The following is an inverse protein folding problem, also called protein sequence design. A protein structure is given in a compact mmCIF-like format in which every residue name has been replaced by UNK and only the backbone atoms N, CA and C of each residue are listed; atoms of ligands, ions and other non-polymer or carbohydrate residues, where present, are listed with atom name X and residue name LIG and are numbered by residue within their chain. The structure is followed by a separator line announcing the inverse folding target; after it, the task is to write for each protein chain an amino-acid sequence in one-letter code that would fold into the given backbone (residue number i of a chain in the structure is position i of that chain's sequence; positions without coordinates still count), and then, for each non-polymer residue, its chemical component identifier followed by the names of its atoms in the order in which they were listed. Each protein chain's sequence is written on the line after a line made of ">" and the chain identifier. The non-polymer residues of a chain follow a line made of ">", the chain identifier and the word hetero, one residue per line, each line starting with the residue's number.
data_IF_314512629400
#
_entry.id   IF_314512629400
#
_cell.length_a   1.000
_cell.length_b   1.000
_cell.length_c   1.000
_cell.angle_alpha   90.00
_cell.angle_beta   90.00
_cell.angle_gamma   90.00
#
_symmetry.space_group_name_H-M   'P 1'
#
loop_
_entity.id
_entity.type
_entity.pdbx_description
1 polymer ?
#
# COMPACT_ATOMS: atom_id res chain seq x y z
N UNK A 1 -6.08 -16.00 -2.70
CA UNK A 1 -5.79 -14.40 -3.11
C UNK A 1 -5.95 -14.06 -4.84
N UNK A 2 -6.56 -13.30 -5.37
CA UNK A 2 -6.14 -12.85 -6.36
C UNK A 2 -5.44 -11.56 -6.83
N UNK A 3 -4.56 -11.43 -7.03
CA UNK A 3 -3.55 -9.87 -7.47
C UNK A 3 -4.23 -8.93 -8.16
N UNK A 4 -4.70 -9.50 -9.44
CA UNK A 4 -5.46 -8.68 -10.12
C UNK A 4 -6.67 -8.42 -9.80
N UNK A 5 -7.36 -8.92 -9.24
CA UNK A 5 -8.97 -8.71 -8.58
C UNK A 5 -8.78 -7.95 -7.57
N UNK A 6 -7.62 -7.69 -6.39
CA UNK A 6 -7.63 -6.95 -5.13
C UNK A 6 -7.23 -5.68 -6.14
N UNK A 7 -6.54 -5.84 -7.79
CA UNK A 7 -6.26 -4.55 -8.27
C UNK A 7 -7.51 -3.55 -8.47
N UNK A 8 -7.92 -3.87 -8.92
CA UNK A 8 -9.26 -3.78 -9.60
C UNK A 8 -10.20 -3.04 -8.32
N UNK A 9 -10.15 -3.64 -7.58
CA UNK A 9 -11.16 -3.36 -6.80
C UNK A 9 -10.84 -2.07 -5.84
N UNK A 10 -9.20 -1.56 -5.48
CA UNK A 10 -8.80 -1.00 -5.01
C UNK A 10 -8.84 0.41 -5.93
N UNK A 11 -8.63 0.62 -7.47
CA UNK A 11 -9.12 1.33 -8.88
C UNK A 11 -10.51 1.64 -8.79
N UNK A 12 -11.25 0.76 -8.20
CA UNK A 12 -12.83 0.99 -8.17
C UNK A 12 -13.38 1.52 -6.91
N UNK A 13 -12.51 1.06 -5.65
CA UNK A 13 -12.81 2.25 -4.61
C UNK A 13 -12.38 3.32 -4.93
N UNK A 14 -10.71 4.10 -5.59
CA UNK A 14 -10.27 5.01 -5.90
C UNK A 14 -11.04 6.29 -6.80
N UNK A 15 -12.31 5.71 -7.16
CA UNK A 15 -13.32 6.53 -7.81
C UNK A 15 -14.25 7.38 -7.11
N UNK A 16 -14.10 6.50 -5.69
CA UNK A 16 -15.32 7.16 -4.32
C UNK A 16 -14.36 7.75 -3.73
N UNK A 17 -13.50 7.62 -3.93
CA UNK A 17 -12.65 8.41 -2.06
C UNK A 17 -11.31 8.98 -2.94
N UNK A 18 -10.38 9.90 -2.51
CA UNK A 18 -9.44 10.68 -2.68
C UNK A 18 -8.42 10.25 -1.88
N UNK A 19 -7.42 9.52 -2.49
CA UNK A 19 -6.08 9.22 -1.41
C UNK A 19 -5.11 10.48 -1.59
N UNK A 20 -4.15 10.75 -1.04
CA UNK A 20 -2.79 11.61 -1.20
C UNK A 20 -1.78 10.26 -2.57
N UNK A 21 -0.97 10.77 -3.68
CA UNK A 21 -0.29 10.14 -4.08
C UNK A 21 0.69 9.15 -3.78
N UNK A 22 1.17 9.61 -2.10
CA UNK A 22 2.02 9.18 -1.20
C UNK A 22 1.53 7.63 -0.98
N UNK A 23 0.14 8.00 -0.34
CA UNK A 23 -1.11 6.73 0.12
C UNK A 23 -0.73 5.27 -1.14
N UNK A 24 -1.31 6.26 -1.77
CA UNK A 24 -1.97 4.87 -3.18
C UNK A 24 -0.63 4.41 -3.52
N UNK A 25 1.05 5.48 -3.84
CA UNK A 25 2.35 3.96 -4.32
C UNK A 25 2.15 3.38 -2.80
N UNK A 26 2.28 3.94 -1.45
CA UNK A 26 2.20 2.91 -0.19
C UNK A 26 1.39 1.32 -0.39
N UNK A 27 0.18 1.38 -0.66
CA UNK A 27 -0.53 0.78 -0.89
C UNK A 27 -0.47 -0.58 -1.45
N UNK A 28 0.20 -0.13 -3.31
CA UNK A 28 0.47 -0.74 -4.37
C UNK A 28 1.47 -1.33 -4.04
N UNK A 29 2.69 -1.04 -3.40
CA UNK A 29 3.83 -1.46 -2.57
C UNK A 29 4.05 -2.56 -1.68
N UNK A 30 2.95 -2.56 -0.86
CA UNK A 30 2.30 -2.94 0.42
C UNK A 30 2.16 -4.78 -0.42
N UNK A 31 0.75 -4.02 -1.05
CA UNK A 31 0.32 -5.10 -2.23
C UNK A 31 1.02 -6.32 -2.63
N UNK A 32 2.26 -5.28 -3.95
CA UNK A 32 2.92 -6.41 -4.53
C UNK A 32 4.04 -7.18 -3.66
N UNK A 33 4.29 -6.73 -2.49
CA UNK A 33 5.01 -8.12 -1.02
C UNK A 33 4.64 -8.55 -0.82
N UNK A 34 3.09 -8.43 -0.18
CA UNK A 34 1.96 -9.61 0.16
C UNK A 34 2.32 -10.73 -1.02
N UNK A 35 1.53 -9.91 -2.67
CA UNK A 35 1.60 -11.33 -3.63
C UNK A 35 2.47 -11.87 -3.60
N UNK A 36 4.07 -11.60 -3.53
CA UNK A 36 5.37 -12.20 -3.70
C UNK A 36 5.90 -12.89 -2.52
N UNK A 37 4.86 -12.43 -1.53
CA UNK A 37 5.20 -13.80 -0.26
C UNK A 37 4.54 -14.69 -0.15
N UNK A 38 3.49 -14.62 -1.22
CA UNK A 38 2.54 -15.76 -1.42
C UNK A 38 1.35 -15.64 -0.34
N UNK A 39 0.84 -14.40 -0.42
CA UNK A 39 -0.56 -13.81 0.46
C UNK A 39 -0.88 -14.26 2.12
N UNK A 40 0.47 -13.75 2.31
CA UNK A 40 0.82 -14.24 4.21
C UNK A 40 -0.47 -12.95 4.85
N UNK A 41 -1.03 -13.61 5.69
CA UNK A 41 -1.83 -12.81 6.79
C UNK A 41 -0.78 -11.60 7.40
N UNK A 42 0.51 -11.66 7.70
CA UNK A 42 1.67 -10.91 8.04
C UNK A 42 2.55 -11.10 7.31
N UNK A 43 3.26 -10.23 7.01
CA UNK A 43 4.36 -10.30 5.99
C UNK A 43 5.46 -8.89 6.71
N UNK A 44 6.99 -9.02 6.31
CA UNK A 44 7.78 -7.73 6.84
C UNK A 44 7.89 -7.39 5.65
N UNK A 45 7.54 -5.85 5.56
CA UNK A 45 7.98 -4.81 4.87
C UNK A 45 8.94 -4.28 5.26
N UNK A 46 10.47 -4.26 4.87
CA UNK A 46 11.26 -3.39 5.82
C UNK A 46 11.29 -1.68 5.15
N UNK A 47 11.09 -0.88 5.92
CA UNK A 47 10.71 0.41 5.66
C UNK A 47 12.17 1.26 4.63
N UNK A 48 13.09 0.48 4.59
CA UNK A 48 13.88 0.73 3.65
C UNK A 48 13.55 0.29 2.23
N UNK A 49 13.04 -0.70 2.62
CA UNK A 49 13.29 -1.46 0.91
C UNK A 49 11.58 -0.87 -0.18
N UNK A 50 10.69 -0.52 1.25
CA UNK A 50 9.51 0.03 0.80
C UNK A 50 10.04 1.96 0.47
N UNK A 51 10.48 2.65 1.43
CA UNK A 51 11.06 3.62 0.68
C UNK A 51 11.64 3.68 -0.30
N UNK A 52 12.63 2.73 -0.85
CA UNK A 52 13.28 2.68 -2.32
C UNK A 52 12.41 2.88 -3.33
N UNK A 53 11.25 2.13 -3.04
CA UNK A 53 10.30 1.18 -4.04
C UNK A 53 8.76 3.13 -4.46
N UNK A 54 9.06 3.44 -3.46
CA UNK A 54 8.36 4.87 -3.13
C UNK A 54 8.99 5.76 -3.62
N UNK A 55 10.35 5.89 -3.71
CA UNK A 55 11.30 7.39 -3.81
C UNK A 55 10.86 8.64 -2.93
N UNK A 56 10.37 7.77 -1.54
CA UNK A 56 9.99 9.28 -0.42
C UNK A 56 11.06 8.99 0.12
N UNK A 57 11.15 10.16 1.41
CA UNK A 57 12.06 10.15 2.48
C UNK A 57 11.08 9.29 3.53
N UNK A 58 12.10 9.03 4.72
CA UNK A 58 11.50 8.53 6.01
C UNK A 58 10.07 8.80 6.20
N UNK A 59 10.05 10.55 6.30
CA UNK A 59 9.14 10.86 7.02
C UNK A 59 7.75 10.67 6.06
N UNK A 60 8.17 11.09 4.51
CA UNK A 60 6.78 10.93 3.67
C UNK A 60 6.48 9.31 3.72
N UNK A 61 7.02 8.19 3.97
CA UNK A 61 6.52 6.76 4.30
C UNK A 61 5.74 6.88 5.85
N UNK A 62 6.20 7.58 6.41
CA UNK A 62 5.35 7.42 7.76
C UNK A 62 4.10 8.61 7.65
N UNK A 63 4.07 9.35 6.83
CA UNK A 63 2.70 10.13 6.96
C UNK A 63 1.84 9.26 5.87
N UNK A 64 2.50 8.75 4.68
CA UNK A 64 1.73 8.02 4.09
C UNK A 64 0.66 6.88 4.19
N UNK A 65 1.57 6.30 5.60
CA UNK A 65 0.99 5.07 6.62
C UNK A 65 0.26 5.16 7.52
N UNK A 66 0.04 6.73 7.90
CA UNK A 66 -0.83 7.32 9.04
C UNK A 66 -1.80 7.21 7.85
N UNK A 67 -2.07 8.43 6.94
CA UNK A 67 -3.25 8.37 5.99
C UNK A 67 -3.79 6.99 5.52
N UNK A 68 -3.49 5.93 4.85
CA UNK A 68 -3.75 4.68 5.04
C UNK A 68 -4.50 4.07 6.04
N UNK A 69 -4.57 4.34 7.51
CA UNK A 69 -4.67 3.61 8.54
C UNK A 69 -5.98 4.67 8.76
N UNK A 70 -5.55 5.50 8.64
CA UNK A 70 -7.14 6.81 8.62
C UNK A 70 -7.89 6.48 8.03
N UNK A 71 -8.00 6.43 6.63
CA UNK A 71 -8.74 6.25 5.55
C UNK A 71 -9.32 4.77 5.53
N UNK A 72 -8.96 3.77 6.49
CA UNK A 72 -9.45 1.99 6.77
C UNK A 72 -9.32 1.09 5.65
N UNK A 73 -8.48 2.08 4.53
CA UNK A 73 -7.93 1.11 3.67
C UNK A 73 -6.70 0.29 4.58
N UNK A 74 -7.02 -0.95 5.41
CA UNK A 74 -6.09 -2.04 6.01
C UNK A 74 -5.28 -2.28 4.69
N UNK A 75 -4.15 -1.88 4.66
CA UNK A 75 -3.05 -2.57 4.29
C UNK A 75 -3.25 -4.01 4.80
N UNK A 76 -3.09 -4.67 3.68
CA UNK A 76 -2.89 -6.12 3.31
C UNK A 76 -1.77 -6.86 4.35
#
# INVERSE_FOLDING_TARGET
>A
MDYIKELNAFKDWLLMNDLPTGAITLWHTLMAVNNATGWKERFNAPSSTVGQLMGLSKQGILDARKILMEEGVNSV
#
